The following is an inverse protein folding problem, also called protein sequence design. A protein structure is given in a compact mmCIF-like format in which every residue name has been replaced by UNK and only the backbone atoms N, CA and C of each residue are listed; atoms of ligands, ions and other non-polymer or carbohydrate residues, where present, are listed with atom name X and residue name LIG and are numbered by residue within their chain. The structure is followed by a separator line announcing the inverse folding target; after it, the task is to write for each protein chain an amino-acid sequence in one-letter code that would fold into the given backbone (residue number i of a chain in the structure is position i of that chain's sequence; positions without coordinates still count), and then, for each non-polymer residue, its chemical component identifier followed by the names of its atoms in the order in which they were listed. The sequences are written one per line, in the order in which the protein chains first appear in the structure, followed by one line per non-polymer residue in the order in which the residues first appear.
data_IF_996193673351
#
_entry.id   IF_996193673351
#
_cell.length_a   1.000
_cell.length_b   1.000
_cell.length_c   1.000
_cell.angle_alpha   90.00
_cell.angle_beta   90.00
_cell.angle_gamma   90.00
#
_symmetry.space_group_name_H-M   'P 1'
#
loop_
_entity.id
_entity.type
_entity.pdbx_description
1 polymer ?
#
# COMPACT_ATOMS: atom_id res chain seq x y z
N UNK A 1 -6.26 -11.07 -19.28
CA UNK A 1 -5.77 -11.79 -20.29
C UNK A 1 -4.62 -12.47 -20.18
N UNK A 2 -5.00 -14.12 -20.83
CA UNK A 2 -3.85 -15.32 -20.89
C UNK A 2 -2.83 -14.78 -21.65
N UNK A 3 -1.90 -13.84 -21.93
CA UNK A 3 -0.82 -13.33 -22.57
C UNK A 3 -0.19 -12.73 -21.60
N UNK A 4 -0.30 -12.76 -20.29
CA UNK A 4 1.05 -11.76 -19.41
C UNK A 4 1.31 -12.55 -18.20
N UNK A 5 2.25 -12.89 -17.33
CA UNK A 5 2.11 -13.22 -16.42
C UNK A 5 3.00 -12.29 -15.15
N UNK A 6 2.89 -12.05 -14.24
CA UNK A 6 3.50 -11.64 -13.05
C UNK A 6 4.73 -12.74 -12.83
N UNK A 7 6.36 -12.13 -13.08
CA UNK A 7 6.85 -13.00 -13.01
C UNK A 7 8.01 -12.60 -11.80
N UNK A 8 8.00 -11.26 -11.02
CA UNK A 8 8.57 -10.99 -9.87
C UNK A 8 8.07 -9.65 -9.43
N UNK A 9 8.17 -9.18 -8.21
CA UNK A 9 7.44 -8.08 -7.27
C UNK A 9 8.08 -7.69 -6.15
N UNK A 10 7.87 -6.52 -5.91
CA UNK A 10 8.61 -6.01 -4.59
C UNK A 10 7.05 -4.60 -3.82
N UNK A 11 6.81 -5.20 -2.56
CA UNK A 11 7.58 -5.77 -1.75
C UNK A 11 7.10 -6.79 -1.27
N UNK A 12 7.59 -8.17 -1.45
CA UNK A 12 7.46 -9.35 -0.94
C UNK A 12 6.75 -9.50 0.38
N UNK A 13 5.86 -10.58 0.77
CA UNK A 13 5.17 -10.71 1.77
C UNK A 13 4.55 -9.92 2.96
N UNK A 14 4.31 -9.95 4.02
CA UNK A 14 4.41 -8.85 5.19
C UNK A 14 5.61 -7.98 5.72
N UNK A 15 5.09 -6.70 5.39
CA UNK A 15 6.88 -5.59 5.93
C UNK A 15 6.59 -5.10 6.86
N UNK A 16 6.39 -5.33 8.21
CA UNK A 16 6.47 -4.33 9.39
C UNK A 16 7.76 -3.33 9.57
N UNK A 17 8.64 -3.53 8.66
CA UNK A 17 9.81 -3.00 9.31
C UNK A 17 9.84 -1.56 9.40
N UNK A 18 10.70 -0.67 9.53
CA UNK A 18 10.35 0.81 9.56
C UNK A 18 10.92 1.13 8.12
N UNK A 19 12.01 0.54 7.41
CA UNK A 19 12.61 1.10 6.28
C UNK A 19 11.92 -0.28 5.07
N UNK A 20 11.38 -0.33 4.53
CA UNK A 20 11.52 -1.38 2.73
C UNK A 20 12.89 -1.01 1.82
N UNK A 21 13.12 -1.98 2.19
CA UNK A 21 14.28 -2.21 1.02
C UNK A 21 14.27 -3.34 0.12
N UNK A 22 13.87 -3.64 -0.75
CA UNK A 22 14.05 -4.88 -1.60
C UNK A 22 14.28 -4.20 -3.51
N UNK A 23 14.91 -5.44 -3.74
CA UNK A 23 15.52 -5.42 -5.32
C UNK A 23 14.25 -6.46 -6.18
N UNK A 24 13.42 -6.35 -7.38
CA UNK A 24 13.38 -7.06 -8.58
C UNK A 24 14.39 -7.53 -9.30
N UNK A 25 14.35 -8.41 -10.07
CA UNK A 25 15.06 -8.86 -11.02
C UNK A 25 14.69 -10.12 -11.95
N UNK A 26 14.58 -9.65 -13.15
CA UNK A 26 14.30 -10.33 -14.15
C UNK A 26 15.69 -10.65 -15.63
N UNK A 27 15.91 -11.95 -16.20
CA UNK A 27 16.63 -12.39 -17.39
C UNK A 27 16.09 -12.86 -18.25
N UNK A 28 15.70 -12.73 -19.24
CA UNK A 28 15.46 -13.01 -20.01
C UNK A 28 16.75 -14.06 -21.50
N UNK A 29 16.75 -15.21 -21.24
CA UNK A 29 17.37 -16.34 -22.04
C UNK A 29 17.69 -17.11 -21.75
N UNK A 30 16.53 -17.72 -20.60
CA UNK A 30 16.58 -18.80 -20.27
C UNK A 30 16.70 -20.11 -18.51
N UNK A 31 17.37 -18.50 -17.41
CA UNK A 31 17.20 -18.89 -16.60
C UNK A 31 16.83 -17.44 -15.67
N UNK A 32 16.25 -17.82 -14.29
CA UNK A 32 15.24 -16.81 -13.90
C UNK A 32 16.48 -16.75 -12.64
N UNK A 33 17.55 -15.79 -12.90
CA UNK A 33 18.60 -15.02 -12.05
C UNK A 33 18.14 -13.88 -11.41
N UNK A 34 17.73 -13.82 -10.20
CA UNK A 34 17.45 -12.37 -9.61
C UNK A 34 18.87 -11.71 -8.71
N UNK A 35 19.82 -10.63 -10.14
CA UNK A 35 20.88 -10.24 -9.78
C UNK A 35 20.95 -8.68 -9.57
N UNK A 36 21.34 -8.19 -8.30
CA UNK A 36 21.55 -6.70 -8.22
C UNK A 36 22.17 -6.43 -9.25
N UNK A 37 21.71 -5.47 -10.06
CA UNK A 37 22.31 -4.60 -11.44
C UNK A 37 22.00 -4.99 -12.76
N UNK A 38 22.08 -3.84 -13.57
CA UNK A 38 22.36 -4.12 -14.98
C UNK A 38 23.64 -4.90 -15.95
N UNK A 39 23.09 -6.46 -15.82
CA UNK A 39 24.45 -6.64 -16.33
C UNK A 39 24.38 -7.52 -17.90
N UNK A 40 25.23 -6.43 -19.05
CA UNK A 40 25.69 -7.05 -19.75
C UNK A 40 26.22 -8.00 -20.24
N UNK A 41 25.94 -9.07 -20.40
CA UNK A 41 26.39 -10.83 -20.49
C UNK A 41 26.18 -10.83 -22.35
N UNK A 42 27.24 -11.33 -22.77
CA UNK A 42 27.06 -11.08 -23.90
C UNK A 42 26.93 -12.59 -24.61
N UNK A 43 25.69 -12.90 -24.84
CA UNK A 43 25.27 -14.07 -25.49
C UNK A 43 23.75 -14.16 -25.67
N UNK A 44 23.23 -12.66 -25.72
CA UNK A 44 21.89 -12.15 -25.84
C UNK A 44 20.37 -12.50 -24.66
N UNK A 45 21.15 -12.46 -23.75
CA UNK A 45 20.34 -12.31 -22.56
C UNK A 45 20.16 -10.77 -22.21
N UNK A 46 19.07 -10.44 -21.77
CA UNK A 46 18.90 -9.00 -21.01
C UNK A 46 18.41 -9.25 -19.39
N UNK A 47 18.92 -8.97 -18.88
CA UNK A 47 18.43 -8.56 -17.66
C UNK A 47 18.27 -7.11 -17.22
N UNK A 48 17.32 -7.09 -16.31
CA UNK A 48 17.30 -6.00 -15.38
C UNK A 48 17.04 -6.10 -14.02
N UNK A 49 17.37 -5.14 -13.40
CA UNK A 49 16.91 -5.21 -11.42
C UNK A 49 16.51 -3.37 -11.12
N UNK A 50 15.76 -3.55 -10.44
CA UNK A 50 15.17 -2.09 -9.88
C UNK A 50 14.82 -2.48 -8.59
N UNK A 51 15.25 -1.36 -7.39
CA UNK A 51 14.91 -1.26 -5.92
C UNK A 51 14.04 -0.38 -5.70
N UNK A 52 13.28 -0.89 -4.67
CA UNK A 52 12.39 -0.09 -4.18
C UNK A 52 12.71 0.56 -2.74
N UNK A 53 12.89 1.57 -2.03
CA UNK A 53 13.37 2.30 -0.84
C UNK A 53 12.31 2.62 -0.34
N UNK A 54 11.58 2.76 0.81
CA UNK A 54 10.51 3.95 1.72
C UNK A 54 10.32 3.84 2.87
N UNK A 55 10.27 4.84 3.25
CA UNK A 55 9.93 4.39 5.16
C UNK A 55 8.24 4.24 5.30
N UNK A 56 8.21 3.38 6.11
CA UNK A 56 7.09 2.64 6.52
C UNK A 56 6.22 3.05 8.00
N UNK A 57 7.35 3.86 8.58
CA UNK A 57 6.76 4.22 10.32
C UNK A 57 5.47 4.31 10.24
N UNK A 58 4.73 3.35 11.37
CA UNK A 58 3.75 3.12 11.79
C UNK A 58 2.50 2.93 10.54
N UNK A 59 3.25 2.05 9.70
CA UNK A 59 2.44 1.26 8.68
C UNK A 59 2.78 -0.20 8.80
N UNK A 60 2.25 -1.16 7.77
CA UNK A 60 2.38 -2.03 7.57
C UNK A 60 1.97 -2.52 5.90
N UNK A 61 2.96 -2.95 5.15
CA UNK A 61 2.91 -3.40 3.88
C UNK A 61 2.43 -4.74 3.89
N UNK A 62 1.32 -4.95 3.15
CA UNK A 62 1.17 -6.81 3.00
C UNK A 62 0.76 -7.02 1.43
N UNK A 63 0.96 -8.22 0.82
CA UNK A 63 0.84 -8.58 -0.23
C UNK A 63 -0.82 -8.73 0.02
N UNK A 64 -1.57 -8.41 -0.81
CA UNK A 64 -2.94 -8.64 -1.34
C UNK A 64 -3.28 -10.11 -1.07
N UNK A 65 -4.15 -11.05 -0.49
CA UNK A 65 -4.43 -12.24 -0.76
C UNK A 65 -4.86 -12.44 -2.29
N UNK A 66 -5.48 -11.43 -2.45
CA UNK A 66 -5.70 -12.28 -4.30
C UNK A 66 -5.03 -12.33 -5.27
N UNK A 67 -3.83 -11.95 -4.67
CA UNK A 67 -2.26 -12.03 -5.59
C UNK A 67 -2.04 -13.51 -6.37
N UNK A 68 -2.07 -13.68 -7.58
CA UNK A 68 -1.26 -14.48 -8.12
C UNK A 68 -0.58 -13.89 -9.86
N UNK A 69 -0.41 -15.50 -10.43
CA UNK A 69 0.04 -14.92 -11.32
C UNK A 69 -0.23 -14.29 -12.30
N UNK A 70 -1.25 -13.79 -12.66
CA UNK A 70 -1.98 -12.65 -13.31
C UNK A 70 -2.59 -11.43 -12.72
N UNK A 71 -2.34 -11.25 -11.37
CA UNK A 71 -2.53 -9.95 -10.77
C UNK A 71 -1.93 -10.14 -9.35
N UNK A 72 -0.94 -8.69 -9.15
CA UNK A 72 -0.51 -8.14 -8.17
C UNK A 72 -1.19 -7.41 -7.48
N UNK A 73 -1.29 -7.24 -5.69
CA UNK A 73 -1.66 -5.89 -5.37
C UNK A 73 -0.88 -6.02 -4.15
N UNK A 74 -1.29 -5.21 -3.20
CA UNK A 74 -0.97 -4.74 -1.66
C UNK A 74 -1.49 -3.69 -0.93
N UNK A 75 -1.68 -4.35 -0.10
CA UNK A 75 -2.30 -3.60 1.46
C UNK A 75 -1.73 -2.48 2.43
N UNK A 76 -1.97 -1.51 2.36
CA UNK A 76 -1.21 -0.74 3.51
C UNK A 76 -2.08 -0.13 4.86
N UNK A 77 -1.59 -0.52 5.79
CA UNK A 77 -2.75 0.05 6.72
C UNK A 77 -1.83 0.65 7.98
N UNK A 78 -2.70 0.99 8.84
CA UNK A 78 -1.73 1.81 10.12
C UNK A 78 -1.51 0.90 11.04
N UNK A 79 -0.47 0.18 11.87
CA UNK A 79 0.25 -0.60 12.27
C UNK A 79 1.22 0.34 13.81
N UNK A 80 1.18 -0.68 14.75
CA UNK A 80 2.11 -0.34 15.32
C UNK A 80 2.36 1.26 15.82
N UNK A 81 1.03 1.95 16.04
CA UNK A 81 0.88 3.79 16.35
C UNK A 81 0.99 3.25 17.88
N UNK A 82 1.96 3.74 18.34
CA UNK A 82 1.99 4.43 20.01
C UNK A 82 1.08 5.82 20.47
N UNK A 83 0.87 6.06 21.02
CA UNK A 83 0.03 7.52 21.55
C UNK A 83 0.52 7.14 22.94
N UNK A 84 1.05 8.36 23.09
CA UNK A 84 1.34 8.64 25.04
C UNK A 84 1.95 7.33 25.47
N UNK A 85 2.57 6.56 25.39
CA UNK A 85 2.97 5.72 25.85
C UNK A 85 1.82 4.27 25.92
N UNK A 86 1.09 4.16 25.23
CA UNK A 86 -0.09 3.56 25.25
C UNK A 86 0.14 2.92 23.62
N UNK A 87 -0.68 1.53 23.78
CA UNK A 87 -0.62 0.78 22.29
C UNK A 87 0.56 -0.10 22.41
N UNK A 88 0.76 -0.76 21.17
CA UNK A 88 0.92 -0.36 19.77
C UNK A 88 -0.51 -0.53 19.36
N UNK A 89 -0.66 0.26 18.91
CA UNK A 89 -2.62 0.34 17.61
C UNK A 89 -2.08 0.32 16.66
N UNK A 90 -3.52 0.27 16.09
CA UNK A 90 -3.39 -0.44 14.64
C UNK A 90 -5.04 -0.33 13.84
N UNK A 91 -5.55 0.01 13.12
CA UNK A 91 -6.70 0.14 12.58
C UNK A 91 -7.94 -0.82 13.11
N UNK A 92 -7.42 -2.22 13.50
CA UNK A 92 -8.46 -2.91 14.08
C UNK A 92 -8.24 -3.00 16.00
N UNK A 93 -7.31 -2.23 16.58
CA UNK A 93 -7.30 -2.07 17.89
C UNK A 93 -8.02 -1.80 18.90
N UNK A 94 -8.66 -2.53 20.20
CA UNK A 94 -9.69 -2.32 20.41
C UNK A 94 -9.54 -2.37 22.02
N UNK A 95 -9.51 -1.61 23.36
CA UNK A 95 -9.43 -1.87 24.72
C UNK A 95 -11.07 -1.74 24.82
N UNK A 96 -11.40 -2.21 25.84
CA UNK A 96 -12.84 -2.69 26.14
C UNK A 96 -13.17 -1.47 26.85
N UNK A 97 -12.54 -0.53 27.24
CA UNK A 97 -13.04 0.39 28.29
C UNK A 97 -12.64 1.76 27.43
N UNK A 98 -11.68 1.62 26.57
CA UNK A 98 -11.35 2.91 26.00
C UNK A 98 -11.48 2.96 24.60
N UNK A 99 -11.68 1.48 23.79
CA UNK A 99 -12.25 1.69 22.39
C UNK A 99 -10.77 1.37 21.51
N UNK A 100 -10.83 2.20 20.99
CA UNK A 100 -9.72 2.46 19.94
C UNK A 100 -8.68 3.83 20.11
N UNK A 101 -7.68 3.53 20.93
CA UNK A 101 -7.07 4.71 21.38
C UNK A 101 -5.68 5.36 20.70
N UNK A 102 -5.95 4.96 19.27
CA UNK A 102 -4.53 5.35 18.78
C UNK A 102 -3.99 6.57 18.16
N UNK A 103 -5.63 8.27 18.53
CA UNK A 103 -5.66 9.00 18.44
C UNK A 103 -5.95 9.84 19.52
N UNK A 104 -6.54 8.94 20.92
CA UNK A 104 -7.10 9.88 21.77
C UNK A 104 -6.39 10.72 22.86
N UNK A 105 -6.35 11.45 22.99
CA UNK A 105 -5.35 12.49 23.79
C UNK A 105 -5.22 12.65 25.25
N UNK A 106 -6.41 11.43 25.67
CA UNK A 106 -6.49 11.73 27.31
C UNK A 106 -7.19 10.40 27.31
N UNK A 107 -7.11 9.69 28.33
CA UNK A 107 -8.29 8.79 29.08
C UNK A 107 -9.41 9.59 30.16
N UNK A 108 -8.68 10.39 30.41
CA UNK A 108 -9.13 11.31 31.65
C UNK A 108 -9.02 12.56 31.11
N UNK A 109 -9.86 13.64 30.97
CA UNK A 109 -9.88 15.00 30.69
C UNK A 109 -10.97 15.67 30.68
N UNK A 110 -11.37 16.98 31.25
CA UNK A 110 -12.35 18.09 31.33
C UNK A 110 -12.06 19.09 29.82
N UNK A 111 -11.64 18.20 29.07
CA UNK A 111 -11.71 18.53 27.45
C UNK A 111 -12.86 18.34 26.76
N UNK A 112 -13.13 19.54 25.39
CA UNK A 112 -14.46 18.82 24.62
C UNK A 112 -14.38 17.73 24.00
N UNK A 113 -14.51 17.11 22.94
CA UNK A 113 -14.57 16.52 22.26
C UNK A 113 -13.52 16.39 20.97
N UNK A 114 -13.37 17.45 20.40
CA UNK A 114 -12.34 18.49 19.15
C UNK A 114 -11.71 18.57 20.00
N UNK A 115 -10.87 19.17 20.89
CA UNK A 115 -9.94 19.19 21.58
C UNK A 115 -9.36 17.27 22.46
N UNK A 116 -10.46 16.46 22.36
CA UNK A 116 -9.24 15.48 23.20
C UNK A 116 -8.60 14.60 22.09
N UNK A 117 -8.13 14.92 20.78
CA UNK A 117 -7.11 14.48 20.31
C UNK A 117 -5.77 14.75 20.33
N UNK A 118 -5.03 13.18 19.60
CA UNK A 118 -3.46 13.73 20.15
C UNK A 118 -2.71 14.44 19.28
N UNK A 119 -2.75 15.33 19.74
CA UNK A 119 -2.04 16.75 18.92
C UNK A 119 -0.98 16.65 17.89
N UNK A 120 -1.49 17.10 16.44
CA UNK A 120 -0.63 17.06 15.30
C UNK A 120 0.54 16.76 14.99
N UNK A 121 1.43 17.07 16.22
CA UNK A 121 3.06 17.10 16.04
C UNK A 121 3.37 15.93 16.65
N UNK A 122 2.50 15.38 17.54
CA UNK A 122 2.72 13.68 18.17
C UNK A 122 1.92 12.78 17.22
N UNK A 123 1.69 12.75 16.31
CA UNK A 123 0.85 12.13 15.13
C UNK A 123 2.00 11.52 14.34
N UNK A 124 1.77 10.40 13.97
CA UNK A 124 3.27 9.40 13.20
C UNK A 124 3.06 10.49 12.04
N UNK A 125 4.52 10.81 11.94
CA UNK A 125 5.33 11.78 10.13
C UNK A 125 4.52 11.40 9.26
N UNK A 126 4.22 9.82 8.82
CA UNK A 126 3.22 9.25 7.69
C UNK A 126 2.22 9.58 7.54
N UNK A 127 1.51 9.47 8.98
CA UNK A 127 -0.53 10.25 9.00
C UNK A 127 -0.59 11.26 8.92
N UNK A 128 0.35 12.53 8.57
CA UNK A 128 0.45 13.50 8.28
C UNK A 128 0.19 13.91 6.75
N UNK A 129 0.43 13.17 6.06
CA UNK A 129 0.43 13.21 4.30
C UNK A 129 1.47 12.93 3.79
N UNK A 130 2.38 12.66 4.13
CA UNK A 130 3.78 12.31 4.06
C UNK A 130 3.90 10.19 3.50
N UNK A 131 3.20 10.08 3.53
CA UNK A 131 3.23 8.77 2.70
C UNK A 131 3.26 8.03 1.42
N UNK A 132 4.56 7.69 1.13
CA UNK A 132 4.55 7.19 -0.22
C UNK A 132 5.32 5.76 -0.73
N UNK A 133 4.97 5.11 -0.55
CA UNK A 133 5.18 3.76 -0.40
C UNK A 133 5.47 3.02 -2.26
N UNK A 134 6.29 2.70 -2.08
CA UNK A 134 7.10 2.18 -2.96
C UNK A 134 6.23 0.74 -3.91
N UNK A 135 6.09 0.10 -4.90
CA UNK A 135 5.46 -1.02 -5.30
C UNK A 135 5.70 -0.79 -6.72
N UNK A 136 6.73 -2.41 -7.11
CA UNK A 136 6.78 -2.98 -8.58
C UNK A 136 6.34 -4.18 -8.86
N UNK A 137 5.78 -4.37 -9.87
CA UNK A 137 5.55 -5.49 -10.41
C UNK A 137 6.04 -5.52 -11.49
N UNK A 138 6.81 -7.05 -11.99
CA UNK A 138 7.18 -7.48 -13.60
C UNK A 138 6.29 -8.57 -13.76
N UNK A 139 6.04 -7.59 -14.96
CA UNK A 139 5.44 -8.38 -16.02
C UNK A 139 6.36 -9.33 -17.46
N UNK A 140 6.10 -10.81 -17.37
CA UNK A 140 6.42 -11.23 -18.74
C UNK A 140 5.26 -11.64 -19.52
N UNK A 141 5.46 -11.15 -20.93
CA UNK A 141 4.56 -11.80 -22.30
C UNK A 141 4.59 -13.16 -22.43
N UNK A 142 3.93 -14.19 -22.15
CA UNK A 142 3.83 -15.54 -22.27
C UNK A 142 4.29 -15.67 -23.90
N UNK A 143 5.28 -16.96 -24.72
CA UNK A 143 5.49 -17.14 -25.95
C UNK A 143 4.45 -17.61 -26.30
N UNK A 144 4.03 -16.83 -27.93
CA UNK A 144 3.32 -17.15 -28.93
C UNK A 144 1.83 -16.07 -28.51
N UNK A 145 2.26 -15.62 -27.55
CA UNK A 145 0.86 -14.82 -27.08
C UNK A 145 0.81 -13.51 -27.85
N UNK A 146 -0.30 -12.87 -27.84
CA UNK A 146 -0.67 -11.33 -28.58
C UNK A 146 0.90 -10.69 -28.26
N UNK A 147 0.95 -10.17 -29.65
CA UNK A 147 2.16 -8.69 -29.43
C UNK A 147 1.47 -7.45 -28.64
N UNK A 148 0.24 -7.14 -28.24
CA UNK A 148 -0.71 -6.36 -27.41
C UNK A 148 -0.80 -6.54 -26.50
N UNK A 149 -0.83 -6.27 -25.23
CA UNK A 149 -1.55 -6.24 -23.99
C UNK A 149 -2.22 -5.13 -23.35
N UNK A 150 -3.22 -5.08 -22.41
CA UNK A 150 -3.87 -4.14 -21.39
C UNK A 150 -3.58 -4.72 -20.12
N UNK A 151 -2.70 -3.37 -19.63
CA UNK A 151 -2.37 -3.92 -18.01
C UNK A 151 -3.52 -2.75 -17.65
N UNK A 152 -3.97 -3.14 -16.16
CA UNK A 152 -4.73 -2.10 -15.01
C UNK A 152 -3.84 -2.28 -13.52
N UNK A 153 -3.75 -0.87 -13.89
CA UNK A 153 -3.09 -0.29 -12.50
C UNK A 153 -4.53 0.31 -11.71
N UNK A 154 -4.49 -0.43 -10.67
CA UNK A 154 -5.74 0.00 -9.50
C UNK A 154 -4.99 1.25 -8.61
N UNK A 155 -4.82 1.96 -8.05
CA UNK A 155 -4.98 2.73 -6.47
C UNK A 155 -6.28 2.68 -5.64
N UNK A 156 -6.08 2.60 -4.60
CA UNK A 156 -7.66 2.73 -3.80
C UNK A 156 -7.26 3.17 -2.67
N UNK A 157 -7.72 4.05 -2.25
CA UNK A 157 -7.12 4.94 -0.73
C UNK A 157 -8.52 4.52 -0.16
N UNK A 158 -8.73 3.99 1.04
CA UNK A 158 -9.39 4.10 1.81
C UNK A 158 -9.39 5.03 3.38
N UNK A 159 -10.15 5.66 3.57
CA UNK A 159 -10.10 6.66 4.72
C UNK A 159 -11.19 6.71 5.88
N UNK A 160 -10.43 6.61 6.99
CA UNK A 160 -11.64 5.90 8.34
C UNK A 160 -11.67 7.35 9.11
N UNK A 161 -12.80 7.21 9.48
CA UNK A 161 -13.05 8.54 10.32
C UNK A 161 -13.06 7.92 11.54
N UNK A 162 -11.88 8.95 12.52
CA UNK A 162 -11.97 8.91 13.83
C UNK A 162 -12.43 9.55 14.82
N UNK A 163 -13.65 8.88 15.73
CA UNK A 163 -13.71 10.11 17.07
C UNK A 163 -13.88 10.12 18.47
N UNK A 164 -14.47 10.53 19.18
CA UNK A 164 -14.24 10.43 20.39
C UNK A 164 -15.55 10.84 21.33
N UNK A 165 -15.65 10.30 22.55
CA UNK A 165 -17.04 10.86 22.53
C UNK A 165 -16.58 10.35 24.57
N UNK A 166 -17.26 11.36 25.78
CA UNK A 166 -17.37 11.18 26.83
C UNK A 166 -18.17 10.47 27.48
N UNK A 167 -17.68 9.30 27.89
CA UNK A 167 -19.20 8.19 28.63
C UNK A 167 -19.73 8.59 30.08
N UNK A 168 -19.24 9.63 30.49
CA UNK A 168 -19.57 10.22 32.22
C UNK A 168 -18.48 9.81 32.85
N UNK A 169 -17.20 8.86 32.96
CA UNK A 169 -16.20 8.05 33.58
C UNK A 169 -14.72 8.61 32.71
N UNK A 170 -15.19 8.30 31.65
CA UNK A 170 -13.57 8.57 30.57
C UNK A 170 -13.99 8.71 29.21
N UNK A 171 -13.15 8.88 28.09
CA UNK A 171 -13.51 8.89 27.21
C UNK A 171 -13.07 7.70 26.21
N UNK A 172 -13.73 7.48 25.28
CA UNK A 172 -13.92 6.02 24.40
C UNK A 172 -13.49 6.74 22.42
N UNK A 173 -12.21 6.47 22.51
CA UNK A 173 -12.09 6.26 20.73
C UNK A 173 -12.58 5.47 19.91
N UNK A 174 -12.91 5.76 18.75
CA UNK A 174 -13.46 5.15 18.11
C UNK A 174 -12.99 5.08 16.36
N UNK A 175 -13.10 4.02 15.69
CA UNK A 175 -12.45 4.00 14.24
C UNK A 175 -13.87 3.12 13.44
N UNK A 176 -14.05 4.51 12.94
CA UNK A 176 -15.33 3.89 11.86
C UNK A 176 -14.28 3.52 10.34
N UNK A 177 -14.66 2.39 10.35
CA UNK A 177 -13.93 2.17 8.62
C UNK A 177 -14.32 2.07 7.80
N UNK A 178 -13.84 2.54 6.82
CA UNK A 178 -14.35 2.26 5.16
C UNK A 178 -15.51 3.44 5.03
N UNK A 179 -15.12 4.50 5.81
CA UNK A 179 -16.61 5.54 5.51
C UNK A 179 -15.98 6.50 4.03
N UNK A 180 -15.36 6.45 3.66
CA UNK A 180 -14.99 7.20 2.63
C UNK A 180 -13.86 6.48 1.44
N UNK A 181 -14.20 6.46 0.13
CA UNK A 181 -13.24 5.21 -0.60
C UNK A 181 -13.14 6.36 -2.08
N UNK A 182 -11.89 6.46 -2.46
CA UNK A 182 -11.46 6.52 -3.56
C UNK A 182 -10.50 5.59 -4.90
N UNK A 183 -11.07 5.10 -5.98
CA UNK A 183 -10.46 4.76 -6.75
C UNK A 183 -9.93 5.05 -7.98
N UNK A 184 -8.40 5.03 -8.46
CA UNK A 184 -8.16 5.01 -9.22
C UNK A 184 -7.90 4.29 -10.32
N UNK A 185 -8.22 4.70 -11.56
CA UNK A 185 -7.79 3.16 -12.31
C UNK A 185 -7.00 3.58 -13.79
N UNK A 186 -6.06 3.59 -13.90
CA UNK A 186 -5.26 3.36 -15.09
C UNK A 186 -5.01 2.37 -15.87
N UNK A 187 -5.70 2.50 -17.32
CA UNK A 187 -5.33 1.14 -18.86
C UNK A 187 -3.90 1.65 -19.13
N UNK A 188 -3.15 1.06 -19.71
CA UNK A 188 -2.45 0.39 -20.30
C UNK A 188 -2.25 -0.28 -21.74
N UNK A 189 -1.90 0.19 -22.50
CA UNK A 189 -1.88 -0.65 -23.73
C UNK A 189 -0.02 -1.05 -24.16
N UNK A 190 0.43 -2.87 -24.10
CA UNK A 190 2.06 -2.51 -24.35
C UNK A 190 1.86 -3.02 -25.53
N UNK A 191 2.51 -2.59 -26.21
CA UNK A 191 2.90 -3.31 -27.31
C UNK A 191 4.71 -3.61 -26.87
N UNK A 192 4.34 -5.41 -26.99
CA UNK A 192 5.81 -5.97 -27.11
C UNK A 192 6.73 -6.42 -27.84
N UNK A 193 6.38 -5.87 -28.59
CA UNK A 193 7.20 -5.75 -30.55
C UNK A 193 7.66 -4.85 -30.76
N UNK A 194 7.32 -3.69 -30.37
CA UNK A 194 7.47 -1.64 -30.20
C UNK A 194 7.99 -1.54 -29.31
N UNK A 195 8.21 -2.24 -27.82
CA UNK A 195 8.67 -1.91 -26.96
C UNK A 195 8.08 0.27 -26.51
N UNK A 196 6.58 -0.18 -26.62
CA UNK A 196 6.12 1.08 -26.36
C UNK A 196 4.66 0.72 -24.94
N UNK A 197 4.73 1.36 -24.11
CA UNK A 197 3.66 1.54 -23.40
C UNK A 197 2.65 3.10 -23.39
N UNK A 198 1.41 2.71 -23.70
CA UNK A 198 0.43 3.88 -23.85
C UNK A 198 -0.41 3.83 -23.24
N UNK A 199 -0.37 4.98 -21.91
CA UNK A 199 -2.05 4.96 -21.27
C UNK A 199 -3.45 5.28 -22.08
N UNK A 200 -4.62 3.93 -22.24
CA UNK A 200 -5.00 4.52 -22.87
C UNK A 200 -6.42 4.97 -22.44
N UNK A 201 -6.75 4.39 -21.37
CA UNK A 201 -8.31 4.90 -20.56
C UNK A 201 -7.10 5.23 -19.00
N UNK A 202 -8.20 6.24 -17.94
CA UNK A 202 -8.30 6.63 -16.95
C UNK A 202 -10.05 6.88 -16.55
N UNK A 203 -9.83 5.79 -15.09
CA UNK A 203 -11.45 6.00 -14.18
C UNK A 203 -11.54 6.36 -13.14
N UNK A 204 -11.98 7.33 -12.09
CA UNK A 204 -12.04 8.04 -10.93
C UNK A 204 -13.31 7.57 -10.49
N UNK A 205 -13.45 6.62 -8.99
CA UNK A 205 -14.79 6.60 -8.37
C UNK A 205 -14.46 6.93 -7.08
N UNK A 206 -14.94 7.58 -6.45
CA UNK A 206 -15.71 7.99 -4.87
C UNK A 206 -16.70 7.46 -4.82
N UNK A 207 -16.86 7.09 -3.58
CA UNK A 207 -17.62 6.85 -2.85
C UNK A 207 -17.95 7.62 -1.58
N UNK A 208 -19.08 8.50 -1.74
CA UNK A 208 -18.95 9.48 0.01
C UNK A 208 -20.31 8.30 0.48
N UNK A 209 -19.78 8.21 1.92
CA UNK A 209 -21.34 7.73 2.19
C UNK A 209 -22.28 8.79 2.70
N UNK A 210 -21.92 9.82 2.79
CA UNK A 210 -22.76 10.81 3.22
C UNK A 210 -23.53 11.20 1.81
N UNK A 211 -24.31 10.32 1.53
CA UNK A 211 -25.79 11.31 0.76
C UNK A 211 -26.96 11.01 1.55
#
# INVERSE_FOLDING_TARGET
NDSVNVVDYAPKNQNEEFQVQQTVGYSYGGDINISNGLSGGGNGSKSFSETINYKQESYRTSLDKRTNFKKIGWDVEAHKIMNNGWGPYGRDSYHSTYGNEMFLGSRQSNLNAGQNFLEYHKMPVLSRGNFNPEFIGVLSRKQNAAKKSKITVTYQREMDRYTNFWNQLHWIGNNYKDENRATHTSIYEVDWENHTVKLIDTQSKEKNPMS
#
